data_IF_565722283502
#
_entry.id   IF_565722283502
#
_cell.length_a   1.000
_cell.length_b   1.000
_cell.length_c   1.000
_cell.angle_alpha   90.00
_cell.angle_beta   90.00
_cell.angle_gamma   90.00
#
_symmetry.space_group_name_H-M   'P 1'
#
loop_
_entity.id
_entity.type
_entity.pdbx_description
1 polymer ?
#
# COMPACT_ATOMS: atom_id res chain seq x y z
N UNK A 1 -32.03 -33.65 6.51
CA UNK A 1 -32.82 -33.71 5.52
C UNK A 1 -31.51 -34.63 4.56
N UNK A 2 -32.02 -35.55 3.77
CA UNK A 2 -31.62 -36.39 2.85
C UNK A 2 -30.09 -36.51 2.62
N UNK A 3 -29.08 -37.87 2.73
CA UNK A 3 -28.18 -38.17 2.52
C UNK A 3 -27.84 -38.18 0.98
N UNK A 4 -27.15 -37.19 0.23
CA UNK A 4 -26.50 -37.60 -0.92
C UNK A 4 -25.48 -38.08 -0.88
N UNK A 5 -25.13 -39.66 -0.98
CA UNK A 5 -23.59 -40.30 -1.34
C UNK A 5 -23.67 -39.99 -2.99
N UNK A 6 -23.09 -38.93 -3.39
CA UNK A 6 -23.12 -38.83 -4.74
C UNK A 6 -21.63 -38.66 -4.67
N UNK A 7 -20.42 -39.28 -5.65
CA UNK A 7 -19.07 -38.75 -6.00
C UNK A 7 -19.40 -37.14 -5.99
N UNK A 8 -18.40 -36.46 -5.82
CA UNK A 8 -18.26 -35.10 -6.02
C UNK A 8 -18.85 -35.05 -7.72
N UNK A 9 -19.44 -33.82 -7.58
CA UNK A 9 -19.84 -33.49 -9.27
C UNK A 9 -18.55 -32.82 -9.63
N UNK A 10 -17.13 -33.25 -9.71
CA UNK A 10 -15.72 -33.10 -10.12
C UNK A 10 -15.42 -34.27 -10.52
N UNK A 11 -14.75 -34.41 -11.70
CA UNK A 11 -13.02 -35.19 -11.86
C UNK A 11 -12.05 -34.25 -11.20
N UNK A 12 -11.34 -34.97 -10.40
CA UNK A 12 -10.06 -35.15 -9.81
C UNK A 12 -8.88 -35.31 -10.94
N UNK A 13 -7.95 -34.42 -10.84
CA UNK A 13 -6.92 -34.69 -12.14
C UNK A 13 -5.67 -34.83 -11.46
N UNK A 14 -4.54 -33.90 -12.00
CA UNK A 14 -3.45 -34.00 -10.89
C UNK A 14 -3.68 -33.55 -9.52
N UNK A 15 -2.37 -34.18 -8.29
CA UNK A 15 -2.01 -33.17 -7.26
C UNK A 15 -1.94 -32.10 -7.60
N UNK A 16 -2.00 -30.54 -6.60
CA UNK A 16 -1.23 -29.39 -7.01
C UNK A 16 -0.44 -28.88 -5.71
N UNK A 17 -1.33 -29.75 -4.58
CA UNK A 17 -0.05 -30.06 -3.08
C UNK A 17 -0.74 -30.44 -2.29
N UNK A 18 0.23 -31.19 -0.86
CA UNK A 18 -0.22 -31.87 -0.18
C UNK A 18 0.67 -31.49 1.16
N UNK A 19 -0.71 -31.36 2.29
CA UNK A 19 0.12 -31.27 3.05
C UNK A 19 -0.19 -31.96 4.46
N UNK A 20 0.19 -32.02 5.58
CA UNK A 20 -0.02 -33.11 6.84
C UNK A 20 -1.76 -33.91 6.82
N UNK A 21 -2.53 -33.46 6.36
CA UNK A 21 -3.86 -33.95 6.72
C UNK A 21 -4.81 -33.96 5.46
N UNK A 22 -3.94 -33.10 4.05
CA UNK A 22 -4.82 -32.94 3.12
C UNK A 22 -4.05 -32.84 1.67
N UNK A 23 -4.91 -33.37 0.75
CA UNK A 23 -3.83 -33.19 -0.47
C UNK A 23 -4.85 -32.31 -1.35
N UNK A 24 -4.42 -31.69 -2.09
CA UNK A 24 -5.34 -30.65 -3.21
C UNK A 24 -5.33 -30.97 -4.25
N UNK A 25 -6.21 -31.02 -5.15
CA UNK A 25 -6.40 -31.79 -6.39
C UNK A 25 -6.96 -30.53 -7.35
N UNK A 26 -6.46 -30.56 -8.26
CA UNK A 26 -7.59 -29.77 -9.76
C UNK A 26 -8.59 -30.71 -10.28
N UNK A 27 -9.62 -29.81 -10.31
CA UNK A 27 -10.73 -30.57 -10.87
C UNK A 27 -11.33 -30.16 -11.77
N UNK A 28 -12.73 -30.58 -12.52
CA UNK A 28 -13.58 -30.09 -13.29
C UNK A 28 -15.30 -30.34 -13.20
N UNK A 29 -15.45 -29.78 -12.89
CA UNK A 29 -17.22 -30.26 -12.82
C UNK A 29 -17.80 -30.80 -13.85
N UNK A 30 -18.24 -32.13 -13.71
CA UNK A 30 -18.63 -32.88 -14.61
C UNK A 30 -19.74 -32.83 -15.97
N UNK A 31 -20.63 -31.47 -15.53
CA UNK A 31 -21.69 -30.75 -15.99
C UNK A 31 -21.59 -29.72 -16.75
N UNK A 32 -19.93 -29.19 -16.86
CA UNK A 32 -19.30 -27.87 -17.18
C UNK A 32 -17.74 -27.70 -17.00
N UNK A 33 -17.44 -28.73 -17.93
CA UNK A 33 -15.75 -28.49 -18.15
C UNK A 33 -15.20 -27.28 -18.18
N UNK A 34 -15.42 -26.26 -18.47
CA UNK A 34 -14.90 -24.85 -18.25
C UNK A 34 -14.93 -24.43 -16.90
N UNK A 35 -15.21 -24.90 -15.83
CA UNK A 35 -15.18 -24.18 -14.56
C UNK A 35 -14.20 -25.37 -14.09
N UNK A 36 -12.74 -24.67 -13.97
CA UNK A 36 -11.68 -25.39 -13.18
C UNK A 36 -12.08 -25.06 -11.32
N UNK A 37 -11.58 -26.12 -10.70
CA UNK A 37 -11.90 -25.96 -9.13
C UNK A 37 -10.27 -26.72 -8.93
N UNK A 38 -10.10 -25.98 -7.11
CA UNK A 38 -9.42 -26.50 -6.72
C UNK A 38 -10.03 -27.43 -5.43
N UNK A 39 -9.83 -28.69 -5.46
CA UNK A 39 -10.46 -29.49 -4.20
C UNK A 39 -9.57 -30.05 -3.19
N UNK A 40 -9.81 -29.29 -1.70
CA UNK A 40 -8.57 -29.99 -0.72
C UNK A 40 -9.37 -31.01 0.13
N UNK A 41 -8.91 -32.08 0.07
CA UNK A 41 -9.24 -33.41 0.50
C UNK A 41 -8.88 -33.60 1.79
N UNK A 42 -9.72 -33.86 2.61
CA UNK A 42 -9.32 -33.93 3.98
C UNK A 42 -9.48 -35.24 4.82
N UNK A 43 -8.99 -35.92 5.13
CA UNK A 43 -9.07 -37.46 5.59
C UNK A 43 -9.85 -37.39 6.87
N UNK A 44 -10.65 -37.44 7.61
CA UNK A 44 -11.46 -37.69 9.06
C UNK A 44 -10.43 -37.94 10.01
N UNK A 45 -10.16 -39.79 9.52
CA UNK A 45 -9.42 -40.38 10.08
C UNK A 45 -8.13 -40.00 10.64
N UNK A 46 -7.40 -39.28 10.17
CA UNK A 46 -6.22 -38.41 10.20
C UNK A 46 -6.15 -37.35 11.06
N UNK A 47 -7.50 -36.58 11.99
CA UNK A 47 -8.07 -35.24 12.18
C UNK A 47 -8.29 -36.01 13.87
N UNK A 48 -7.40 -35.19 14.88
CA UNK A 48 -7.47 -34.89 15.97
C UNK A 48 -8.42 -34.25 16.45
N UNK A 49 -8.64 -34.12 17.66
CA UNK A 49 -9.95 -33.16 17.94
C UNK A 49 -9.31 -31.29 17.80
N UNK A 50 -8.81 -31.05 18.24
CA UNK A 50 -7.79 -29.87 18.05
C UNK A 50 -8.16 -29.11 16.08
N UNK A 51 -7.72 -30.54 15.32
CA UNK A 51 -7.36 -30.44 14.29
C UNK A 51 -8.75 -30.42 13.83
N UNK A 52 -9.95 -30.98 14.13
CA UNK A 52 -11.53 -30.89 13.76
C UNK A 52 -11.79 -29.83 14.20
N UNK A 53 -11.71 -29.20 14.89
CA UNK A 53 -11.96 -27.38 15.62
C UNK A 53 -11.79 -26.12 14.84
N UNK A 54 -9.75 -26.46 14.27
CA UNK A 54 -9.50 -26.11 13.06
C UNK A 54 -10.00 -25.68 11.94
N UNK A 55 -10.19 -27.12 11.50
CA UNK A 55 -11.38 -27.44 10.46
C UNK A 55 -12.26 -26.83 10.19
N UNK A 56 -13.16 -26.51 11.51
CA UNK A 56 -14.69 -25.91 11.30
C UNK A 56 -14.39 -24.83 11.33
N UNK A 57 -13.72 -23.92 11.67
CA UNK A 57 -13.38 -22.53 12.28
C UNK A 57 -12.70 -22.12 10.89
N UNK A 58 -11.92 -22.70 10.25
CA UNK A 58 -11.84 -22.99 8.73
C UNK A 58 -12.69 -22.90 7.72
N UNK A 59 -13.77 -23.51 7.47
CA UNK A 59 -15.20 -23.71 6.71
C UNK A 59 -16.08 -22.37 7.56
N UNK A 60 -15.70 -21.99 8.78
CA UNK A 60 -16.74 -21.16 9.16
C UNK A 60 -16.19 -19.59 8.32
N UNK A 61 -14.94 -19.12 8.42
CA UNK A 61 -14.34 -18.15 8.05
C UNK A 61 -14.10 -17.52 6.53
N UNK A 62 -14.32 -19.20 5.68
CA UNK A 62 -14.38 -19.00 4.42
C UNK A 62 -15.54 -19.01 3.74
N UNK A 63 -16.80 -19.02 4.44
CA UNK A 63 -17.95 -18.84 4.26
C UNK A 63 -18.01 -17.56 4.63
N UNK A 64 -17.71 -17.11 5.56
CA UNK A 64 -18.52 -15.69 5.33
C UNK A 64 -17.67 -14.40 4.51
N UNK A 65 -16.71 -15.17 4.14
CA UNK A 65 -15.14 -13.90 3.39
C UNK A 65 -15.54 -13.52 2.01
N UNK A 66 -15.36 -13.19 1.11
CA UNK A 66 -15.46 -12.84 0.29
C UNK A 66 -14.77 -11.49 -1.00
N UNK A 67 -13.39 -11.90 -0.92
CA UNK A 67 -12.46 -10.53 -1.30
C UNK A 67 -11.67 -10.71 -2.88
N UNK A 68 -11.38 -9.93 -3.44
CA UNK A 68 -10.99 -10.59 -5.03
C UNK A 68 -9.57 -11.07 -4.61
N UNK A 69 -8.36 -10.67 -3.64
CA UNK A 69 -7.10 -11.26 -3.24
C UNK A 69 -7.22 -11.87 -2.01
N UNK A 70 -8.75 -12.85 -1.88
CA UNK A 70 -8.34 -14.08 -1.29
C UNK A 70 -9.23 -15.44 -1.75
N UNK A 71 -8.98 -16.54 -1.48
CA UNK A 71 -9.36 -17.35 -2.38
C UNK A 71 -10.60 -17.81 -1.92
N UNK A 72 -11.37 -17.92 -3.17
CA UNK A 72 -12.85 -17.83 -2.94
C UNK A 72 -13.19 -19.56 -2.39
N UNK A 73 -14.16 -19.93 -1.19
CA UNK A 73 -14.31 -21.22 -1.12
C UNK A 73 -16.08 -21.53 -1.63
N UNK A 74 -15.62 -22.35 -3.15
CA UNK A 74 -16.77 -21.69 -3.78
C UNK A 74 -18.41 -23.06 -2.85
N UNK A 75 -17.49 -24.19 -2.92
CA UNK A 75 -18.61 -25.26 -1.69
C UNK A 75 -17.84 -25.91 -0.93
N UNK A 76 -18.98 -26.76 -0.32
CA UNK A 76 -17.98 -27.72 0.69
C UNK A 76 -18.74 -29.00 0.70
N UNK A 77 -18.40 -30.21 0.37
CA UNK A 77 -18.99 -31.14 1.01
C UNK A 77 -18.02 -32.46 1.71
N UNK A 78 -18.65 -33.16 1.95
CA UNK A 78 -18.41 -34.44 2.59
C UNK A 78 -18.71 -36.07 2.73
N UNK A 79 -18.44 -37.15 2.89
CA UNK A 79 -18.58 -38.64 2.60
C UNK A 79 -18.47 -39.01 4.29
N UNK A 80 -18.29 -40.42 3.87
CA UNK A 80 -18.06 -41.13 5.52
C UNK A 80 -16.49 -40.67 5.86
N UNK A 81 -15.39 -40.68 4.99
CA UNK A 81 -14.53 -40.63 5.12
C UNK A 81 -13.22 -39.25 5.12
N UNK A 82 -13.94 -38.61 3.92
CA UNK A 82 -13.57 -37.37 3.42
C UNK A 82 -14.04 -35.87 3.45
N UNK A 83 -13.37 -34.78 3.70
CA UNK A 83 -14.10 -33.26 3.68
C UNK A 83 -13.06 -32.81 2.37
N UNK A 84 -14.35 -32.10 1.84
CA UNK A 84 -14.09 -31.46 0.66
C UNK A 84 -14.29 -30.49 0.58
N UNK A 85 -13.43 -29.14 0.31
CA UNK A 85 -13.22 -28.05 0.31
C UNK A 85 -13.09 -27.43 -0.74
N UNK A 86 -14.05 -27.22 -2.06
CA UNK A 86 -14.16 -26.70 -3.29
C UNK A 86 -13.88 -25.55 -3.53
N UNK A 87 -12.57 -24.91 -3.91
CA UNK A 87 -12.19 -23.70 -4.01
C UNK A 87 -11.87 -22.69 -5.23
N UNK A 88 -11.79 -21.89 -5.42
CA UNK A 88 -11.09 -21.22 -6.54
C UNK A 88 -10.03 -21.80 -7.12
N UNK A 89 -9.54 -22.18 -8.69
CA UNK A 89 -8.62 -22.25 -9.41
C UNK A 89 -7.72 -21.18 -9.41
N UNK A 90 -6.33 -20.89 -8.92
CA UNK A 90 -5.43 -20.00 -8.99
C UNK A 90 -4.24 -20.87 -9.87
N UNK A 91 -3.74 -20.66 -11.83
CA UNK A 91 -3.31 -21.37 -12.48
C UNK A 91 -1.71 -20.63 -12.37
N UNK A 92 -1.77 -19.69 -11.55
CA UNK A 92 0.07 -19.30 -11.66
C UNK A 92 0.69 -19.75 -10.40
N UNK A 93 0.14 -20.44 -10.03
CA UNK A 93 1.36 -21.64 -8.88
C UNK A 93 1.03 -20.48 -7.13
N UNK A 94 1.72 -20.87 -6.75
CA UNK A 94 2.19 -19.70 -5.88
C UNK A 94 3.15 -18.94 -5.88
N UNK A 95 3.37 -18.03 -4.81
CA UNK A 95 4.15 -17.09 -4.76
C UNK A 95 5.37 -17.07 -4.31
N UNK A 96 5.54 -17.89 -3.69
CA UNK A 96 7.21 -19.03 -3.25
C UNK A 96 8.16 -19.31 -4.72
N UNK A 97 7.28 -20.52 -5.46
CA UNK A 97 7.79 -20.35 -6.92
C UNK A 97 7.79 -19.21 -7.76
N UNK A 98 7.28 -18.12 -7.63
CA UNK A 98 7.47 -16.88 -8.55
C UNK A 98 8.76 -16.73 -8.09
N UNK A 99 9.02 -15.94 -6.74
CA UNK A 99 10.54 -15.16 -6.32
C UNK A 99 11.83 -16.25 -6.79
N UNK A 100 11.11 -17.74 -6.35
CA UNK A 100 12.42 -18.34 -6.05
C UNK A 100 12.61 -18.70 -8.17
N UNK A 101 12.14 -18.85 -8.81
CA UNK A 101 11.90 -18.89 -10.20
C UNK A 101 12.72 -17.02 -10.82
N UNK A 102 12.39 -15.74 -10.11
CA UNK A 102 13.25 -14.91 -10.39
C UNK A 102 14.42 -14.45 -9.95
N UNK A 103 14.77 -15.26 -8.40
CA UNK A 103 15.78 -14.80 -7.45
C UNK A 103 15.48 -13.68 -6.74
N UNK A 104 14.81 -12.75 -6.82
CA UNK A 104 14.47 -11.83 -6.17
C UNK A 104 13.74 -10.56 -7.29
N UNK A 105 11.79 -10.17 -6.90
CA UNK A 105 11.72 -9.44 -7.14
C UNK A 105 12.01 -7.79 -7.26
N UNK A 106 12.02 -7.24 -8.50
CA UNK A 106 12.15 -5.70 -8.55
C UNK A 106 11.07 -4.72 -7.50
N UNK A 107 11.56 -3.93 -7.17
CA UNK A 107 10.82 -3.06 -5.68
C UNK A 107 9.28 -2.58 -6.25
N UNK A 108 9.14 -2.41 -7.23
CA UNK A 108 7.98 -2.21 -8.48
C UNK A 108 6.86 -2.92 -8.29
N UNK A 109 7.30 -4.25 -8.48
CA UNK A 109 6.93 -5.73 -8.75
C UNK A 109 5.90 -6.22 -7.60
N UNK A 110 7.00 -5.99 -6.18
CA UNK A 110 7.00 -5.93 -4.55
C UNK A 110 5.90 -5.54 -4.00
N UNK A 111 6.08 -4.35 -4.34
CA UNK A 111 4.99 -3.36 -4.02
C UNK A 111 3.63 -3.47 -4.58
N UNK A 112 3.20 -3.74 -5.80
CA UNK A 112 2.37 -4.16 -6.38
C UNK A 112 1.05 -5.23 -5.62
N UNK A 113 2.49 -6.28 -5.36
CA UNK A 113 2.50 -7.78 -4.79
C UNK A 113 1.80 -7.41 -2.80
N UNK A 114 2.42 -6.45 -2.58
CA UNK A 114 2.34 -5.63 -1.18
C UNK A 114 0.77 -5.23 -0.93
N UNK A 115 0.68 -4.44 -2.09
CA UNK A 115 -0.38 -3.97 -2.33
C UNK A 115 -1.97 -4.65 -2.19
N UNK A 116 -1.70 -5.67 -2.73
CA UNK A 116 -2.83 -6.51 -2.89
C UNK A 116 -3.05 -7.73 -1.82
N UNK A 117 -1.83 -7.61 -0.93
CA UNK A 117 -1.68 -8.24 0.06
C UNK A 117 -2.07 -7.53 1.31
N UNK A 118 -2.37 -5.93 1.45
CA UNK A 118 -2.54 -5.46 2.43
C UNK A 118 -4.36 -4.94 2.16
N UNK A 119 -4.32 -4.67 0.54
CA UNK A 119 -6.14 -5.12 0.41
C UNK A 119 -6.56 -6.42 1.47
N UNK A 120 -6.23 -7.47 0.63
CA UNK A 120 -6.59 -8.78 1.88
C UNK A 120 -6.20 -8.38 3.06
N UNK A 121 -5.81 -8.29 3.73
CA UNK A 121 -5.27 -8.21 5.29
C UNK A 121 -5.80 -7.09 5.79
N UNK A 122 -6.52 -5.76 5.28
CA UNK A 122 -7.26 -5.03 5.88
C UNK A 122 -8.66 -5.35 5.49
N UNK A 123 -8.92 -6.02 4.95
CA UNK A 123 -11.15 -7.18 4.51
C UNK A 123 -10.39 -7.73 6.13
N UNK A 124 -9.58 -8.65 6.21
CA UNK A 124 -9.57 -9.41 7.24
C UNK A 124 -9.52 -9.05 8.75
N UNK A 125 -8.72 -7.98 8.99
CA UNK A 125 -8.37 -7.11 9.71
C UNK A 125 -9.86 -6.72 10.29
N UNK A 126 -10.68 -5.93 9.55
CA UNK A 126 -12.00 -5.19 9.42
C UNK A 126 -12.73 -6.21 10.08
N UNK A 127 -13.14 -7.63 9.88
CA UNK A 127 -13.29 -8.59 10.13
C UNK A 127 -13.38 -9.36 11.32
N UNK A 128 -12.10 -9.10 12.21
CA UNK A 128 -11.32 -9.42 13.45
C UNK A 128 -10.60 -11.16 13.25
N UNK A 129 -9.86 -11.17 11.70
CA UNK A 129 -9.76 -12.70 11.70
C UNK A 129 -8.31 -12.15 11.34
N UNK A 130 -7.19 -12.74 11.92
CA UNK A 130 -5.88 -13.37 11.79
C UNK A 130 -5.49 -14.65 11.06
N UNK A 131 -4.89 -14.64 9.83
CA UNK A 131 -4.29 -15.60 9.40
C UNK A 131 -3.18 -16.26 10.19
N UNK A 132 -2.58 -16.17 10.90
CA UNK A 132 -1.65 -16.59 11.59
C UNK A 132 -0.43 -17.35 10.71
N UNK A 133 -0.49 -18.01 9.73
CA UNK A 133 0.48 -18.51 8.26
C UNK A 133 0.43 -17.96 7.10
N UNK A 134 0.96 -16.50 7.40
CA UNK A 134 1.26 -16.04 6.19
C UNK A 134 2.77 -15.94 5.47
N UNK A 135 2.58 -17.16 4.73
CA UNK A 135 3.85 -17.18 4.04
C UNK A 135 3.92 -17.32 2.63
N UNK A 136 4.52 -16.98 1.39
CA UNK A 136 4.71 -17.57 0.21
C UNK A 136 3.99 -18.42 -0.52
N UNK A 137 3.94 -19.59 -0.02
CA UNK A 137 3.60 -20.94 0.22
C UNK A 137 1.75 -20.95 -0.15
N UNK A 138 1.45 -20.01 1.15
CA UNK A 138 -0.15 -19.76 1.31
C UNK A 138 -0.51 -18.79 0.44
N UNK A 139 0.56 -17.81 -0.48
CA UNK A 139 -0.22 -16.89 -1.32
C UNK A 139 -0.39 -17.38 -2.81
N UNK A 140 -1.41 -17.41 -3.89
CA UNK A 140 -1.72 -18.00 -4.88
C UNK A 140 -1.54 -16.77 -6.13
N UNK A 141 -1.21 -17.21 -6.82
CA UNK A 141 -1.47 -16.23 -8.04
C UNK A 141 -2.76 -16.69 -9.23
N UNK A 142 -3.30 -15.65 -9.50
CA UNK A 142 -4.61 -16.06 -10.47
C UNK A 142 -4.13 -16.66 -11.61
N UNK A 143 -3.14 -16.45 -12.58
CA UNK A 143 -2.71 -16.48 -13.69
C UNK A 143 -1.16 -16.68 -13.73
N UNK A 144 -0.36 -16.99 -14.55
CA UNK A 144 1.23 -16.99 -14.70
C UNK A 144 1.14 -15.69 -15.24
N UNK A 145 1.19 -14.66 -16.12
CA UNK A 145 1.15 -13.92 -16.55
C UNK A 145 0.17 -12.85 -16.15
N UNK A 146 1.09 -11.38 -15.46
CA UNK A 146 0.42 -9.93 -14.76
C UNK A 146 -0.85 -10.70 -13.94
N UNK A 147 -0.19 -11.77 -12.80
CA UNK A 147 -0.98 -12.35 -11.66
C UNK A 147 -1.58 -11.41 -10.35
N UNK A 148 -2.80 -11.74 -10.35
CA UNK A 148 -3.43 -11.13 -8.69
C UNK A 148 -2.96 -12.02 -7.71
N UNK A 149 -2.47 -11.41 -7.27
CA UNK A 149 -2.24 -12.11 -5.87
C UNK A 149 -3.74 -12.61 -5.06
N UNK A 150 -3.58 -14.00 -4.77
CA UNK A 150 -5.02 -14.55 -3.87
C UNK A 150 -4.16 -14.92 -2.52
N UNK A 151 -4.99 -14.53 -1.17
CA UNK A 151 -4.14 -15.23 0.02
C UNK A 151 -4.99 -16.79 -0.33
N UNK A 152 -4.11 -17.99 0.86
CA UNK A 152 -4.98 -19.23 0.95
C UNK A 152 -4.42 -19.85 1.92
N UNK A 153 -5.48 -21.01 2.15
CA UNK A 153 -4.71 -21.72 3.31
C UNK A 153 -5.44 -20.79 4.69
N UNK A 154 -6.78 -21.12 5.50
CA UNK A 154 -6.83 -20.47 6.34
C UNK A 154 -7.10 -21.47 7.40
N UNK A 155 -6.50 -22.93 7.49
CA UNK A 155 -6.34 -23.46 8.10
C UNK A 155 -5.63 -23.74 10.25
N UNK A 156 -5.29 -22.35 9.79
CA UNK A 156 -4.38 -21.93 11.44
C UNK A 156 -5.23 -20.13 11.47
N UNK A 157 -5.67 -19.82 10.89
CA UNK A 157 -6.77 -18.77 10.84
C UNK A 157 -7.46 -18.71 12.15
N UNK A 158 -7.98 -17.52 13.11
CA UNK A 158 -9.02 -17.28 13.85
C UNK A 158 -9.49 -16.21 14.01
N UNK A 159 -10.68 -15.79 14.50
CA UNK A 159 -11.31 -14.43 15.34
C UNK A 159 -10.37 -13.90 16.46
N UNK A 160 -9.82 -12.91 16.21
CA UNK A 160 -8.96 -12.26 17.11
C UNK A 160 -9.48 -10.44 17.61
N UNK A 161 -10.06 -10.64 18.03
CA UNK A 161 -10.30 -8.97 18.54
C UNK A 161 -9.31 -8.22 19.01
N UNK A 162 -8.94 -7.00 19.02
CA UNK A 162 -8.08 -6.02 19.35
C UNK A 162 -7.29 -6.68 20.71
N UNK A 163 -8.14 -6.82 21.88
CA UNK A 163 -7.80 -7.48 22.86
C UNK A 163 -8.02 -8.43 23.18
N UNK A 164 -7.83 -9.63 22.21
CA UNK A 164 -7.49 -10.84 22.29
C UNK A 164 -6.15 -11.35 22.08
N UNK A 165 -5.59 -12.20 23.43
CA UNK A 165 -4.44 -12.79 23.25
C UNK A 165 -4.57 -14.68 23.27
N UNK A 166 -3.39 -15.16 22.66
CA UNK A 166 -3.02 -16.20 22.31
C UNK A 166 -2.01 -16.81 22.80
N UNK A 167 -1.54 -18.16 23.04
CA UNK A 167 -0.98 -18.89 23.35
C UNK A 167 -0.10 -20.07 22.64
N UNK A 168 -1.14 -20.56 22.01
CA UNK A 168 -0.79 -21.98 20.87
C UNK A 168 0.12 -21.61 19.89
N UNK A 169 1.18 -21.98 19.65
CA UNK A 169 2.05 -22.01 18.63
C UNK A 169 1.66 -22.50 17.33
N UNK A 170 1.47 -21.30 16.27
CA UNK A 170 0.80 -21.56 14.84
C UNK A 170 1.63 -21.17 13.80
N UNK A 171 1.73 -21.87 12.93
CA UNK A 171 2.49 -21.46 11.62
C UNK A 171 3.68 -21.96 10.97
N UNK A 172 4.53 -21.21 10.06
CA UNK A 172 5.66 -21.49 9.84
C UNK A 172 6.99 -20.99 10.38
N UNK A 173 7.92 -21.74 11.08
CA UNK A 173 8.94 -20.90 12.03
C UNK A 173 9.78 -19.65 10.81
N UNK A 174 9.89 -20.00 9.66
CA UNK A 174 10.74 -18.77 8.82
C UNK A 174 9.86 -17.53 8.98
N UNK A 175 8.48 -17.64 9.24
CA UNK A 175 7.62 -16.27 9.09
C UNK A 175 7.03 -16.00 10.51
N UNK A 176 7.46 -16.87 11.73
CA UNK A 176 6.35 -16.21 12.62
C UNK A 176 7.49 -15.08 13.69
N UNK A 177 6.10 -14.29 14.30
CA UNK A 177 6.99 -13.48 15.04
C UNK A 177 7.68 -13.93 15.94
N UNK A 178 8.54 -13.08 16.72
CA UNK A 178 9.43 -13.34 17.42
C UNK A 178 8.63 -13.59 19.06
N UNK A 179 8.01 -13.53 19.09
CA UNK A 179 6.88 -12.88 20.08
C UNK A 179 6.28 -14.50 20.42
N UNK A 180 5.26 -15.31 19.31
CA UNK A 180 5.26 -16.02 19.02
C UNK A 180 5.41 -17.44 19.97
N UNK A 181 7.21 -17.53 19.19
CA UNK A 181 8.05 -18.43 19.91
C UNK A 181 9.00 -18.18 21.38
N UNK A 182 8.63 -16.64 21.26
CA UNK A 182 10.10 -16.53 22.78
C UNK A 182 9.07 -15.73 23.91
N UNK A 183 7.72 -15.68 23.87
CA UNK A 183 6.75 -15.63 24.99
C UNK A 183 5.49 -16.45 24.82
N UNK A 184 4.99 -16.99 23.57
CA UNK A 184 4.37 -17.79 23.59
C UNK A 184 2.51 -16.59 24.02
N UNK A 185 2.64 -15.61 24.01
CA UNK A 185 1.71 -14.30 23.97
C UNK A 185 1.89 -13.27 23.12
N UNK A 186 0.58 -13.52 21.95
CA UNK A 186 0.84 -12.60 21.20
C UNK A 186 -1.00 -12.16 20.57
N UNK A 187 -0.74 -11.00 20.02
CA UNK A 187 -1.81 -10.71 19.24
C UNK A 187 -1.56 -10.44 17.47
N UNK A 188 -3.12 -9.98 16.80
CA UNK A 188 -3.20 -9.95 15.05
C UNK A 188 -1.77 -9.07 14.42
N UNK A 189 -0.96 -8.51 15.61
CA UNK A 189 0.52 -7.89 14.77
C UNK A 189 1.50 -9.09 14.40
N UNK A 190 0.88 -9.82 14.59
CA UNK A 190 1.76 -10.90 14.22
C UNK A 190 2.10 -11.54 12.59
N UNK A 191 0.93 -11.20 12.30
CA UNK A 191 0.11 -10.91 10.61
C UNK A 191 1.37 -10.29 10.00
N UNK A 192 1.70 -8.84 10.44
CA UNK A 192 2.25 -7.56 10.13
C UNK A 192 3.60 -8.27 10.00
N UNK A 193 4.24 -9.18 11.04
CA UNK A 193 5.46 -9.40 11.44
C UNK A 193 5.83 -10.55 10.08
N UNK A 194 4.94 -11.42 9.72
CA UNK A 194 5.00 -12.22 8.42
C UNK A 194 5.17 -11.63 7.33
N UNK A 195 4.29 -10.30 7.19
CA UNK A 195 4.30 -9.46 5.41
C UNK A 195 5.39 -9.31 5.34
N UNK A 196 6.45 -8.20 6.96
CA UNK A 196 7.81 -7.95 6.46
C UNK A 196 8.61 -9.16 6.12
N UNK A 197 8.81 -10.37 6.79
CA UNK A 197 9.25 -11.39 6.27
C UNK A 197 9.27 -11.55 4.83
N UNK A 198 7.56 -11.82 4.17
CA UNK A 198 7.57 -11.59 2.72
C UNK A 198 8.51 -11.09 1.81
N UNK A 199 7.75 -9.83 2.23
CA UNK A 199 8.30 -8.41 1.65
C UNK A 199 10.01 -8.51 1.63
N UNK A 200 10.59 -9.11 2.60
CA UNK A 200 11.71 -9.28 2.79
C UNK A 200 12.70 -10.55 1.54
N UNK A 201 11.78 -11.61 1.72
CA UNK A 201 12.12 -12.47 0.59
C UNK A 201 11.77 -12.14 -0.72
N UNK A 202 10.94 -11.61 -1.28
CA UNK A 202 10.32 -10.89 -2.39
C UNK A 202 11.71 -10.22 -2.70
N UNK A 203 11.84 -9.46 -1.70
CA UNK A 203 13.13 -7.85 -2.08
C UNK A 203 14.80 -8.69 -2.46
N UNK A 204 15.09 -9.73 -1.47
CA UNK A 204 16.16 -10.26 -1.34
C UNK A 204 16.28 -11.91 -1.68
N UNK A 205 15.62 -12.59 -1.87
CA UNK A 205 15.34 -13.47 -2.46
C UNK A 205 15.18 -14.86 -1.40
N UNK A 206 15.33 -14.65 -0.05
CA UNK A 206 15.35 -15.55 0.75
C UNK A 206 14.59 -15.15 2.50
N UNK A 207 14.52 -15.65 3.08
CA UNK A 207 14.14 -15.31 4.52
C UNK A 207 15.16 -14.34 5.32
N UNK A 208 14.45 -13.46 5.98
CA UNK A 208 15.48 -12.72 7.00
C UNK A 208 16.71 -13.69 7.74
N UNK A 209 15.89 -14.65 8.61
CA UNK A 209 16.29 -15.97 9.27
C UNK A 209 16.64 -17.17 8.57
N UNK A 210 16.84 -17.21 7.33
CA UNK A 210 17.14 -18.54 6.66
C UNK A 210 18.28 -19.26 6.90
N UNK A 211 17.98 -20.47 7.59
CA UNK A 211 18.76 -20.96 8.51
C UNK A 211 19.35 -22.46 8.44
N UNK A 212 20.53 -23.38 8.43
CA UNK A 212 20.47 -24.92 8.19
C UNK A 212 19.59 -25.74 8.96
N UNK A 213 19.39 -25.29 10.27
CA UNK A 213 19.02 -26.00 11.25
C UNK A 213 17.88 -25.27 11.91
N UNK A 214 16.65 -26.32 12.64
CA UNK A 214 16.00 -24.99 13.90
C UNK A 214 16.34 -24.73 15.28
N UNK A 215 17.52 -25.57 15.23
CA UNK A 215 18.42 -24.76 16.51
C UNK A 215 19.14 -23.20 15.97
N UNK A 216 19.65 -23.02 14.74
CA UNK A 216 20.17 -21.85 14.11
C UNK A 216 18.85 -20.93 14.11
N UNK A 217 17.90 -20.89 13.38
CA UNK A 217 16.82 -20.47 13.07
C UNK A 217 15.85 -19.89 14.55
N UNK A 218 15.90 -21.01 15.63
CA UNK A 218 15.73 -20.26 17.28
C UNK A 218 16.48 -19.42 18.01
N UNK A 219 17.71 -19.66 17.93
CA UNK A 219 18.85 -18.68 18.17
C UNK A 219 18.20 -17.42 17.52
N UNK A 220 18.67 -17.28 16.01
CA UNK A 220 18.19 -15.66 15.01
C UNK A 220 17.01 -15.28 15.76
N UNK A 221 16.21 -16.11 16.11
CA UNK A 221 14.91 -15.22 16.38
C UNK A 221 14.69 -15.09 18.15
N UNK A 222 15.38 -15.26 18.66
CA UNK A 222 15.47 -15.17 20.68
C UNK A 222 16.32 -14.02 20.44
N UNK A 223 18.07 -13.56 19.33
CA UNK A 223 18.43 -12.57 19.07
C UNK A 223 17.88 -11.22 19.50
N UNK A 224 18.01 -10.47 20.18
CA UNK A 224 17.87 -8.89 20.03
C UNK A 224 18.22 -7.92 19.38
N UNK A 225 18.87 -8.73 18.28
CA UNK A 225 19.54 -7.95 17.12
C UNK A 225 18.68 -7.72 16.12
N UNK A 226 18.75 -6.33 15.64
CA UNK A 226 17.66 -5.87 14.68
C UNK A 226 18.09 -6.44 13.06
N UNK A 227 16.98 -6.62 12.27
CA UNK A 227 16.98 -7.35 11.25
C UNK A 227 18.00 -6.49 10.62
N UNK A 228 19.20 -6.78 9.63
CA UNK A 228 20.07 -6.26 8.65
C UNK A 228 19.67 -6.35 7.37
N UNK A 229 19.41 -5.00 7.00
CA UNK A 229 18.59 -5.01 5.18
C UNK A 229 20.02 -4.99 4.36
N UNK A 230 20.10 -5.76 3.49
CA UNK A 230 21.32 -5.62 2.29
C UNK A 230 21.48 -4.07 1.99
N UNK A 231 22.46 -3.85 2.03
CA UNK A 231 22.87 -2.98 0.64
C UNK A 231 22.22 -3.05 -0.82
N UNK A 232 22.43 -4.09 -1.08
CA UNK A 232 22.14 -4.44 -2.67
C UNK A 232 20.80 -5.33 -2.69
N UNK A 233 19.42 -5.35 -3.06
CA UNK A 233 19.26 -3.76 -4.40
C UNK A 233 19.43 -2.93 -3.51
N UNK A 234 19.38 -1.51 -4.06
CA UNK A 234 19.25 -0.42 -3.60
C UNK A 234 17.57 -0.31 -3.68
N UNK A 235 16.91 0.19 -2.26
CA UNK A 235 15.91 0.43 -2.42
C UNK A 235 15.49 1.85 -1.80
N UNK A 236 14.15 2.09 -2.24
CA UNK A 236 13.75 3.30 -1.81
C UNK A 236 13.61 3.87 -0.51
N UNK A 237 13.92 4.61 0.40
CA UNK A 237 13.53 4.92 1.43
C UNK A 237 12.62 4.58 2.30
N UNK A 238 11.03 4.50 1.40
CA UNK A 238 9.77 4.11 1.94
C UNK A 238 10.13 2.77 1.96
N UNK A 239 10.48 2.17 1.18
CA UNK A 239 10.23 0.82 1.27
C UNK A 239 11.44 0.11 2.49
N UNK A 240 12.72 1.09 2.79
CA UNK A 240 13.46 0.63 3.88
C UNK A 240 12.88 0.68 5.53
N UNK A 241 12.26 1.93 5.22
CA UNK A 241 11.67 2.60 6.81
C UNK A 241 10.13 1.33 6.79
N UNK A 242 9.46 1.02 5.38
CA UNK A 242 8.46 -0.01 6.22
C UNK A 242 9.22 -1.02 6.07
N UNK A 243 9.83 -1.78 5.51
CA UNK A 243 10.47 -2.87 6.23
C UNK A 243 10.83 -2.71 7.78
N UNK A 244 11.83 -1.65 8.33
CA UNK A 244 12.23 -1.64 9.18
C UNK A 244 10.91 -1.64 10.46
N UNK A 245 10.15 -0.76 10.03
CA UNK A 245 9.08 -1.11 10.95
C UNK A 245 8.17 -2.16 11.34
N UNK A 246 8.06 -2.98 9.92
CA UNK A 246 7.32 -4.31 9.69
C UNK A 246 8.07 -5.36 10.90
N UNK A 247 9.06 -5.50 10.48
CA UNK A 247 10.21 -6.13 11.17
C UNK A 247 11.07 -5.78 12.62
N UNK A 248 10.22 -5.12 13.16
CA UNK A 248 10.36 -4.72 14.74
C UNK A 248 9.93 -5.80 15.34
N UNK A 249 10.71 -5.89 16.87
CA UNK A 249 10.68 -7.44 17.22
C UNK A 249 10.05 -7.47 18.43
N UNK A 250 9.81 -6.23 19.31
CA UNK A 250 8.86 -5.69 19.76
C UNK A 250 7.52 -5.26 19.73
N UNK A 251 6.79 -5.94 19.36
CA UNK A 251 4.63 -6.08 18.43
C UNK A 251 4.88 -4.62 19.27
N UNK A 252 5.08 -4.06 20.75
CA UNK A 252 4.41 -2.98 21.08
C UNK A 252 4.97 -1.94 19.96
N UNK A 253 5.96 -1.33 19.44
CA UNK A 253 6.90 -0.90 18.34
C UNK A 253 6.93 -0.82 17.03
N UNK A 254 6.54 -2.41 16.87
CA UNK A 254 6.15 -2.92 15.20
C UNK A 254 5.14 -1.92 14.81
N UNK A 255 5.07 -1.39 13.69
CA UNK A 255 3.82 -0.62 12.78
C UNK A 255 2.74 -0.99 13.05
N UNK A 256 1.71 -0.15 13.28
CA UNK A 256 0.36 -0.93 13.72
C UNK A 256 -0.43 -1.01 12.28
N UNK A 257 -1.72 -1.65 12.45
CA UNK A 257 -1.96 -2.01 11.17
C UNK A 257 -3.18 -0.84 10.02
N UNK A 258 -2.93 0.20 10.99
CA UNK A 258 -3.45 1.87 10.86
C UNK A 258 -2.38 2.50 9.86
N UNK A 259 -1.45 2.41 10.62
CA UNK A 259 -0.36 3.01 10.19
C UNK A 259 0.70 2.20 8.88
N UNK A 260 0.22 1.02 8.65
CA UNK A 260 0.50 0.09 7.46
C UNK A 260 -0.39 0.30 6.75
N UNK A 261 -1.33 0.58 6.65
CA UNK A 261 -2.28 0.62 5.78
C UNK A 261 -2.19 2.16 4.82
N UNK A 262 -1.59 3.18 6.28
CA UNK A 262 -1.29 4.45 5.63
C UNK A 262 -0.33 4.83 5.17
N UNK A 263 1.12 3.56 4.96
CA UNK A 263 2.37 4.10 4.67
C UNK A 263 2.36 4.20 3.22
N UNK A 264 3.55 5.43 3.05
CA UNK A 264 3.64 5.63 1.47
C UNK A 264 3.74 4.66 0.36
N UNK A 265 4.58 3.63 1.33
CA UNK A 265 5.01 2.78 0.37
C UNK A 265 3.92 1.80 -0.18
N UNK A 266 2.90 1.48 0.45
CA UNK A 266 1.90 0.40 0.95
C UNK A 266 1.39 1.63 -0.21
N UNK A 267 0.58 2.72 -0.10
CA UNK A 267 -0.23 3.78 -0.88
C UNK A 267 -1.72 2.98 -1.31
N UNK A 268 -2.63 2.79 -0.16
CA UNK A 268 -3.60 2.05 -0.04
C UNK A 268 -4.38 2.74 -1.11
N UNK A 269 -4.38 4.52 -1.71
CA UNK A 269 -5.00 5.20 -2.20
C UNK A 269 -4.95 4.79 -3.87
N UNK A 270 -3.70 4.99 -3.83
CA UNK A 270 -3.51 4.08 -5.71
C UNK A 270 -3.65 2.66 -6.17
N UNK A 271 -4.25 1.93 -5.39
CA UNK A 271 -4.09 0.27 -5.69
C UNK A 271 -4.96 0.27 -7.18
N UNK A 272 -3.88 -0.68 -7.73
CA UNK A 272 -4.17 -0.60 -9.27
C UNK A 272 -5.24 -1.32 -9.70
N UNK A 273 -6.93 -0.77 -9.92
CA UNK A 273 -7.87 -1.55 -10.22
C UNK A 273 -8.99 -0.99 -10.99
N UNK A 274 -10.32 -1.12 -11.35
CA UNK A 274 -11.40 -0.52 -11.73
C UNK A 274 -11.54 0.89 -11.38
N UNK A 275 -11.70 0.72 -9.84
CA UNK A 275 -12.09 2.11 -9.50
C UNK A 275 -11.02 3.11 -9.12
N UNK A 276 -9.98 2.74 -8.97
CA UNK A 276 -8.70 3.72 -9.50
C UNK A 276 -9.14 3.74 -10.96
N UNK A 277 -8.97 3.42 -11.80
CA UNK A 277 -9.51 4.07 -12.97
C UNK A 277 -10.44 4.81 -13.26
N UNK A 278 -11.23 4.57 -12.87
CA UNK A 278 -12.80 5.53 -12.03
C UNK A 278 -12.39 6.87 -11.91
N UNK A 279 -11.73 6.80 -11.03
CA UNK A 279 -11.64 8.08 -9.86
C UNK A 279 -10.78 8.92 -10.88
N UNK A 280 -9.22 8.26 -11.52
CA UNK A 280 -8.55 9.20 -12.65
C UNK A 280 -9.47 9.95 -13.92
N UNK A 281 -10.16 8.92 -14.15
CA UNK A 281 -11.33 9.73 -15.26
C UNK A 281 -12.05 10.70 -14.94
N UNK A 282 -12.88 10.62 -13.55
CA UNK A 282 -13.33 11.47 -13.25
C UNK A 282 -12.61 12.97 -12.91
N UNK A 283 -11.40 12.44 -12.55
CA UNK A 283 -9.97 13.74 -11.88
C UNK A 283 -9.78 14.52 -13.16
N UNK A 284 -9.62 13.91 -14.39
CA UNK A 284 -9.30 14.36 -16.13
C UNK A 284 -10.26 14.94 -15.99
N UNK A 285 -11.47 14.28 -16.42
CA UNK A 285 -12.98 15.32 -16.92
C UNK A 285 -13.14 16.24 -16.11
N UNK A 286 -12.70 16.47 -15.10
CA UNK A 286 -12.53 18.23 -14.07
C UNK A 286 -11.32 18.82 -14.34
N UNK A 287 -10.31 18.35 -14.32
CA UNK A 287 -9.60 18.69 -15.00
C UNK A 287 -9.61 19.54 -16.71
N UNK A 288 -9.77 18.81 -17.46
CA UNK A 288 -10.40 19.72 -18.95
C UNK A 288 -11.22 20.94 -18.46
N UNK A 289 -12.18 20.68 -17.43
CA UNK A 289 -12.88 21.12 -17.45
C UNK A 289 -12.58 23.06 -16.88
N UNK A 290 -11.30 22.50 -15.97
CA UNK A 290 -11.29 23.77 -15.77
C UNK A 290 -9.86 24.25 -16.27
N UNK A 291 -9.34 23.45 -17.00
CA UNK A 291 -8.34 24.11 -17.95
C UNK A 291 -8.97 24.77 -19.39
N UNK A 292 -10.08 24.33 -19.68
CA UNK A 292 -11.09 25.07 -20.48
C UNK A 292 -11.80 26.37 -19.98
N UNK A 293 -12.13 26.54 -18.47
CA UNK A 293 -12.18 27.52 -17.77
C UNK A 293 -10.98 29.02 -17.68
N UNK A 294 -10.10 28.60 -17.98
CA UNK A 294 -9.04 29.26 -18.24
C UNK A 294 -8.35 29.08 -16.82
N UNK A 295 -8.31 28.40 -15.59
CA UNK A 295 -7.73 27.87 -14.48
C UNK A 295 -6.73 27.14 -14.52
N UNK A 296 -5.94 27.67 -15.27
CA UNK A 296 -4.71 26.62 -15.58
C UNK A 296 -3.64 25.94 -13.87
N UNK A 297 -3.76 26.51 -12.73
CA UNK A 297 -3.73 26.00 -11.56
C UNK A 297 -4.16 24.79 -11.16
N UNK A 298 -5.68 25.25 -11.26
CA UNK A 298 -6.77 24.13 -10.74
C UNK A 298 -6.50 22.88 -11.71
N UNK A 299 -6.31 23.58 -13.57
CA UNK A 299 -6.37 22.13 -13.97
C UNK A 299 -4.83 21.20 -13.79
N UNK A 300 -3.86 21.90 -13.77
CA UNK A 300 -2.80 21.46 -13.25
C UNK A 300 -2.33 20.36 -12.37
N UNK A 301 -3.35 20.67 -11.18
CA UNK A 301 -2.90 20.27 -9.75
C UNK A 301 -3.76 18.75 -9.73
N UNK A 302 -5.33 19.08 -11.09
CA UNK A 302 -6.39 17.94 -10.98
C UNK A 302 -5.45 17.05 -11.93
N UNK A 303 -4.85 17.30 -12.98
CA UNK A 303 -3.75 17.00 -14.17
C UNK A 303 -3.22 16.01 -13.52
N UNK A 304 -2.39 16.39 -12.46
CA UNK A 304 -1.11 15.66 -11.70
C UNK A 304 -1.71 14.32 -10.94
N UNK A 305 -3.02 15.28 -10.10
CA UNK A 305 -3.75 14.14 -8.91
C UNK A 305 -4.55 13.12 -10.21
N UNK A 306 -4.77 13.24 -11.25
CA UNK A 306 -5.05 12.02 -11.80
C UNK A 306 -4.34 10.92 -12.85
N UNK A 307 -3.46 11.53 -12.82
CA UNK A 307 -1.86 10.90 -13.23
C UNK A 307 -1.29 9.77 -12.13
N UNK A 308 -1.49 10.10 -10.89
CA UNK A 308 -1.11 9.42 -9.69
C UNK A 308 -2.26 7.64 -9.70
N UNK A 309 -3.20 8.07 -10.06
CA UNK A 309 -4.19 6.79 -10.53
C UNK A 309 -4.31 6.61 -11.50
N UNK A 310 -3.86 6.57 -13.05
CA UNK A 310 -3.77 6.42 -13.97
C UNK A 310 -2.50 5.33 -14.09
N UNK A 311 -1.75 5.84 -13.86
CA UNK A 311 0.09 5.00 -14.16
C UNK A 311 -0.19 3.71 -13.12
N UNK A 312 -0.71 3.62 -12.02
CA UNK A 312 -0.55 2.33 -11.55
C UNK A 312 -2.17 1.37 -12.30
N UNK A 313 -2.94 2.02 -12.23
CA UNK A 313 -4.32 0.97 -12.86
C UNK A 313 -3.91 0.85 -14.34
N UNK A 314 -2.58 1.60 -15.29
CA UNK A 314 -2.35 1.00 -16.30
C UNK A 314 -2.13 -0.45 -16.29
N UNK A 315 -1.33 -1.30 -15.34
CA UNK A 315 -0.42 -2.39 -15.03
C UNK A 315 -1.16 -3.28 -14.96
N UNK A 316 -2.71 -2.92 -14.32
CA UNK A 316 -3.58 -3.85 -13.96
C UNK A 316 -4.95 -3.93 -15.23
N UNK A 317 -4.97 -2.91 -16.26
CA UNK A 317 -6.02 -3.41 -17.57
C UNK A 317 -4.77 -4.46 -18.30
N UNK A 318 -5.76 -5.58 -18.57
CA UNK A 318 -5.58 -7.05 -19.10
C UNK A 318 -5.54 -7.43 -20.33
N UNK A 319 -6.59 -6.44 -21.22
CA UNK A 319 -6.93 -5.94 -22.48
C UNK A 319 -5.84 -4.99 -23.21
N UNK A 320 -4.70 -5.89 -24.14
CA UNK A 320 -3.61 -5.00 -24.67
C UNK A 320 -4.08 -3.67 -25.39
N UNK A 321 -5.53 -3.62 -26.09
CA UNK A 321 -5.66 -2.75 -26.97
C UNK A 321 -6.25 -1.57 -26.07
N UNK A 322 -7.20 -2.06 -25.07
CA UNK A 322 -7.41 -0.79 -23.93
C UNK A 322 -6.52 -0.48 -23.27
N UNK A 323 -5.36 -1.02 -23.30
CA UNK A 323 -4.02 -0.49 -21.88
C UNK A 323 -3.02 0.37 -23.15
N UNK A 324 -3.35 -0.17 -24.13
CA UNK A 324 -2.76 0.86 -25.76
C UNK A 324 -3.02 2.57 -25.59
N UNK A 325 -4.70 2.42 -25.37
CA UNK A 325 -5.75 3.31 -25.85
C UNK A 325 -5.26 4.31 -24.48
N UNK A 326 -5.64 3.44 -23.23
CA UNK A 326 -5.50 4.61 -21.95
C UNK A 326 -4.00 5.34 -21.67
N UNK A 327 -3.05 4.54 -22.76
CA UNK A 327 -1.71 4.78 -22.21
C UNK A 327 -1.24 6.05 -23.33
N UNK A 328 -2.21 5.82 -24.07
CA UNK A 328 -1.90 6.63 -25.16
C UNK A 328 -2.68 7.92 -24.62
N UNK A 329 -3.69 8.00 -23.92
CA UNK A 329 -4.29 9.56 -23.51
C UNK A 329 -3.35 9.68 -22.57
N UNK A 330 -2.96 8.96 -21.69
CA UNK A 330 -2.30 9.27 -20.30
C UNK A 330 -0.92 9.95 -20.75
N UNK A 331 -0.69 9.25 -22.02
CA UNK A 331 0.70 10.76 -22.40
C UNK A 331 0.04 11.98 -23.04
N UNK A 332 -0.82 12.17 -23.15
CA UNK A 332 -1.58 13.61 -23.85
C UNK A 332 -2.13 14.32 -22.50
N UNK A 333 -2.51 13.51 -21.41
CA UNK A 333 -2.67 14.24 -20.20
C UNK A 333 -1.18 14.68 -19.55
N UNK A 334 0.28 13.90 -19.64
CA UNK A 334 0.98 14.38 -19.20
C UNK A 334 1.93 15.56 -19.77
N UNK A 335 1.97 15.47 -21.29
CA UNK A 335 2.28 16.54 -22.04
C UNK A 335 1.63 17.86 -21.53
N UNK A 336 -0.08 17.81 -21.29
CA UNK A 336 -0.92 18.95 -21.30
C UNK A 336 -0.49 19.09 -19.91
N UNK A 337 -0.17 18.34 -18.65
CA UNK A 337 -0.21 18.89 -17.62
C UNK A 337 1.37 19.74 -17.36
N UNK A 338 2.20 19.64 -18.95
CA UNK A 338 3.61 19.81 -18.46
C UNK A 338 3.45 21.27 -19.09
N UNK A 339 2.62 21.52 -19.72
CA UNK A 339 2.60 23.04 -20.65
C UNK A 339 1.47 23.75 -19.24
N UNK A 340 0.69 23.22 -18.92
CA UNK A 340 -0.08 23.88 -17.75
C UNK A 340 0.99 24.18 -16.79
N UNK A 341 1.84 23.32 -16.33
CA UNK A 341 3.04 23.63 -15.25
C UNK A 341 3.63 25.24 -15.65
N UNK A 342 4.19 25.21 -16.81
CA UNK A 342 4.96 26.57 -17.59
C UNK A 342 4.17 27.27 -17.31
N UNK A 343 3.41 27.31 -17.45
CA UNK A 343 1.93 28.47 -17.58
C UNK A 343 1.70 29.07 -16.14
N UNK A 344 1.71 27.97 -15.25
CA UNK A 344 1.55 28.43 -14.20
C UNK A 344 2.62 29.23 -13.03
N UNK A 345 3.84 28.57 -13.20
CA UNK A 345 5.21 29.37 -13.11
C UNK A 345 5.30 30.69 -13.65
N UNK A 346 5.05 30.61 -14.87
CA UNK A 346 5.34 31.99 -16.01
C UNK A 346 4.02 33.06 -14.85
N UNK A 347 3.26 32.68 -14.49
CA UNK A 347 2.31 33.56 -14.21
C UNK A 347 2.75 33.89 -12.70
N UNK A 348 2.74 32.62 -11.91
CA UNK A 348 3.56 33.29 -10.80
C UNK A 348 4.68 34.34 -10.36
N UNK A 349 5.40 33.78 -11.77
CA UNK A 349 6.89 35.02 -11.82
C UNK A 349 6.30 36.08 -11.95
N UNK A 350 5.45 35.97 -12.68
CA UNK A 350 4.99 37.36 -13.35
C UNK A 350 4.13 38.59 -11.66
N UNK A 351 3.51 37.48 -10.55
CA UNK A 351 2.78 38.08 -10.15
C UNK A 351 3.94 38.64 -8.77
N UNK A 352 4.75 37.69 -8.58
CA UNK A 352 6.59 38.28 -7.55
C UNK A 352 6.79 39.45 -8.19
N UNK A 353 7.24 39.85 -9.43
CA UNK A 353 7.52 41.26 -10.23
C UNK A 353 6.76 42.25 -9.86
N UNK A 354 5.19 41.86 -10.30
CA UNK A 354 4.44 42.85 -9.42
C UNK A 354 4.27 43.42 -8.44
N UNK A 355 4.53 42.39 -7.64
CA UNK A 355 4.84 42.15 -5.97
C UNK A 355 5.82 43.23 -5.27
N UNK A 356 7.24 43.33 -6.58
CA UNK A 356 7.87 43.98 -6.00
C UNK A 356 7.79 45.65 -5.85
N UNK A 357 6.97 46.21 -6.10
CA UNK A 357 6.88 47.55 -5.47
C UNK A 357 6.21 47.64 -4.19
N UNK A 358 5.47 46.53 -3.75
CA UNK A 358 4.49 46.45 -2.60
C UNK A 358 5.70 46.22 -1.32
N UNK A 359 6.50 45.50 -1.97
CA UNK A 359 7.06 44.39 -0.93
C UNK A 359 8.43 45.63 -0.33
N UNK A 360 8.73 46.57 -1.27
CA UNK A 360 9.43 47.20 -1.35
C UNK A 360 9.46 48.81 -0.07
N UNK A 361 8.15 48.56 -0.48
CA UNK A 361 7.19 49.62 0.80
C UNK A 361 6.88 49.35 1.95
N UNK A 362 6.79 47.51 1.68
CA UNK A 362 6.82 46.86 2.58
C UNK A 362 7.94 46.88 3.91
N UNK A 363 8.95 46.72 3.23
CA UNK A 363 10.59 46.85 3.63
C UNK A 363 10.68 48.64 4.34
N UNK A 364 10.31 49.33 3.83
CA UNK A 364 10.63 50.50 4.17
C UNK A 364 9.84 51.06 5.56
N UNK A 365 8.55 50.59 5.25
CA UNK A 365 7.53 50.19 6.65
C UNK A 365 8.03 49.63 7.56
N UNK A 366 8.67 48.60 7.19
CA UNK A 366 9.15 47.79 8.52
C UNK A 366 10.58 48.46 9.62
N UNK A 367 11.16 49.22 8.98
CA UNK A 367 12.35 49.67 9.44
C UNK A 367 12.15 50.22 11.29
N UNK A 368 10.80 50.07 11.76
CA UNK A 368 11.32 50.78 12.76
C UNK A 368 10.77 49.20 13.60
N UNK A 369 9.86 48.33 12.96
CA UNK A 369 9.72 46.90 13.63
C UNK A 369 10.56 45.69 13.24
N UNK A 370 11.13 45.57 14.43
CA UNK A 370 13.04 44.86 13.99
C UNK A 370 12.38 43.14 13.54
N UNK A 371 11.34 42.62 14.22
CA UNK A 371 10.49 41.54 13.88
C UNK A 371 10.09 41.19 12.45
N UNK A 372 9.54 42.17 12.47
CA UNK A 372 8.65 42.38 10.55
C UNK A 372 9.84 42.70 9.50
N UNK A 373 10.79 42.93 10.25
CA UNK A 373 12.54 43.01 9.46
C UNK A 373 13.23 41.96 9.37
N UNK A 374 13.50 40.92 10.02
CA UNK A 374 14.14 39.80 10.10
C UNK A 374 13.15 39.07 9.43
N UNK A 375 11.46 38.77 9.68
CA UNK A 375 10.83 38.42 8.63
C UNK A 375 11.03 37.94 7.29
N UNK A 376 10.77 39.90 6.53
CA UNK A 376 11.17 40.16 5.17
C UNK A 376 12.16 39.43 4.56
N UNK A 377 13.48 40.25 5.56
CA UNK A 377 14.57 39.74 5.03
C UNK A 377 14.83 37.86 4.81
N UNK A 378 14.15 37.08 5.94
CA UNK A 378 14.55 35.57 5.44
C UNK A 378 13.65 35.56 4.57
N UNK A 379 12.26 35.85 4.06
CA UNK A 379 11.55 35.78 2.65
C UNK A 379 12.61 36.29 0.99
N UNK A 380 13.75 36.84 1.47
CA UNK A 380 13.95 37.85 0.78
C UNK A 380 15.20 36.62 -0.03
N UNK A 381 16.05 36.06 1.49
CA UNK A 381 17.09 35.37 1.32
C UNK A 381 16.50 34.30 0.28
N UNK A 382 15.30 33.61 0.77
CA UNK A 382 14.43 32.37 -0.02
C UNK A 382 14.38 32.57 -1.51
N UNK A 383 13.93 33.89 -1.52
CA UNK A 383 13.65 33.90 -3.48
C UNK A 383 14.81 34.29 -3.88
N UNK A 384 16.40 34.88 -3.47
CA UNK A 384 17.15 34.79 -3.81
C UNK A 384 17.77 33.21 -4.20
N UNK A 385 17.58 32.79 -3.18
CA UNK A 385 17.88 30.75 -3.48
C UNK A 385 17.47 30.33 -4.61
N UNK A 386 15.74 30.73 -4.77
CA UNK A 386 15.15 30.46 -6.12
C UNK A 386 15.45 30.67 -6.89
N UNK A 387 16.29 31.96 -7.17
CA UNK A 387 16.44 32.45 -8.59
C UNK A 387 17.89 31.73 -8.83
N UNK A 388 18.93 32.04 -7.72
CA UNK A 388 19.88 30.91 -8.10
C UNK A 388 20.03 29.50 -8.55
N UNK A 389 18.43 28.86 -8.43
CA UNK A 389 18.24 27.88 -8.94
C UNK A 389 19.02 26.69 -8.32
N UNK A 390 19.21 26.88 -6.95
CA UNK A 390 20.32 25.69 -6.42
C UNK A 390 19.23 25.44 -5.10
N UNK A 391 18.99 24.27 -4.83
CA UNK A 391 18.12 23.69 -3.97
C UNK A 391 16.95 24.08 -3.10
N UNK A 392 15.28 23.60 -3.99
CA UNK A 392 14.32 24.02 -3.72
C UNK A 392 14.01 23.75 -2.00
N UNK A 393 14.46 22.54 -1.13
CA UNK A 393 14.56 22.39 0.28
C UNK A 393 14.81 23.42 0.72
N UNK A 394 16.18 24.18 0.56
CA UNK A 394 16.26 25.35 1.57
C UNK A 394 15.88 26.60 1.34
N UNK A 395 15.34 26.71 0.14
CA UNK A 395 14.54 27.78 -0.06
C UNK A 395 13.02 28.11 1.09
N UNK A 396 12.18 26.22 0.64
CA UNK A 396 11.33 26.19 0.87
C UNK A 396 11.25 26.40 2.53
N UNK A 397 12.39 26.05 3.27
CA UNK A 397 12.37 26.23 4.62
C UNK A 397 12.79 27.50 5.43
N UNK A 398 13.13 28.50 4.35
CA UNK A 398 13.18 29.64 4.66
C UNK A 398 11.58 30.76 4.27
N UNK A 399 11.15 30.28 3.51
CA UNK A 399 9.90 30.78 3.11
C UNK A 399 9.06 30.02 4.39
N UNK A 400 9.05 28.85 5.00
CA UNK A 400 8.27 28.45 6.36
C UNK A 400 8.50 29.08 7.51
N UNK A 401 9.99 29.55 7.33
CA UNK A 401 10.76 30.12 8.92
C UNK A 401 10.01 31.91 8.67
N UNK A 402 9.63 32.51 7.55
CA UNK A 402 9.59 34.03 7.16
C UNK A 402 7.70 33.87 7.34
N UNK A 403 7.06 32.69 6.86
CA UNK A 403 6.11 32.92 7.11
C UNK A 403 5.35 32.64 8.30
N UNK A 404 5.95 31.88 8.87
CA UNK A 404 5.65 31.26 10.73
C UNK A 404 5.92 32.80 11.50
N UNK A 405 6.58 33.31 10.97
CA UNK A 405 7.14 35.00 11.89
C UNK A 405 6.17 36.13 11.90
N UNK A 406 5.59 36.02 10.27
CA UNK A 406 4.47 36.80 9.79
C UNK A 406 3.20 36.97 10.13
N UNK A 407 3.13 35.30 10.38
CA UNK A 407 1.92 34.70 11.38
C UNK A 407 1.65 35.12 12.73
N UNK A 408 2.74 35.03 13.54
CA UNK A 408 2.97 35.37 15.32
C UNK A 408 2.59 37.05 14.51
N UNK A 409 3.07 37.49 14.14
CA UNK A 409 3.06 39.23 13.76
C UNK A 409 1.74 39.52 14.22
N UNK A 410 0.82 39.25 12.79
CA UNK A 410 -0.38 39.42 12.66
C UNK A 410 -1.55 38.71 13.57
N UNK A 411 -0.67 38.20 14.10
CA UNK A 411 -1.89 37.29 15.47
C UNK A 411 -1.45 38.42 16.68
N UNK A 412 -0.76 39.26 16.75
CA UNK A 412 -0.21 40.02 18.01
C UNK A 412 -0.85 41.47 17.69
N UNK A 413 -1.26 41.60 16.50
CA UNK A 413 -1.16 42.84 15.91
C UNK A 413 -3.48 43.20 15.85
N UNK A 414 -3.92 41.54 15.41
CA UNK A 414 -4.99 41.73 16.13
C UNK A 414 -5.98 41.45 16.95
N UNK A 415 -4.85 41.60 18.36
CA UNK A 415 -5.70 41.36 19.56
C UNK A 415 -6.95 40.21 19.92
N UNK A 416 -6.15 38.76 19.55
CA UNK A 416 -7.00 37.88 19.56
C UNK A 416 -6.98 37.30 20.54
N UNK A 417 -7.48 37.48 21.82
CA UNK A 417 -7.64 36.86 22.75
C UNK A 417 -8.67 35.77 22.60
N UNK A 418 -8.90 34.20 22.94
CA UNK A 418 -9.94 33.41 22.41
C UNK A 418 -11.12 33.92 23.13
N UNK A 419 -11.97 33.77 22.78
CA UNK A 419 -13.61 34.07 22.70
C UNK A 419 -14.36 34.70 22.03
N UNK A 420 -13.85 35.87 20.82
CA UNK A 420 -14.89 36.85 20.40
C UNK A 420 -15.28 37.03 19.04
N UNK A 421 -16.34 36.42 17.83
CA UNK A 421 -16.39 36.19 16.62
C UNK A 421 -16.35 38.31 16.20
N UNK A 422 -15.23 38.40 15.27
CA UNK A 422 -14.99 39.79 14.38
C UNK A 422 -16.16 39.65 13.65
N UNK A 423 -16.60 40.84 13.57
CA UNK A 423 -17.34 41.22 12.04
C UNK A 423 -16.48 42.21 11.51
N UNK A 424 -15.73 41.85 10.37
CA UNK A 424 -15.23 42.30 9.06
C UNK A 424 -14.57 43.91 9.61
N UNK A 425 -13.21 43.67 8.88
CA UNK A 425 -12.82 43.95 7.59
C UNK A 425 -12.02 43.09 7.24
N UNK A 426 -11.48 43.42 5.61
CA UNK A 426 -10.65 42.68 4.52
C UNK A 426 -9.47 41.71 5.32
N UNK A 427 -9.79 40.44 4.97
CA UNK A 427 -8.59 39.52 4.86
C UNK A 427 -7.82 39.82 3.92
N UNK A 428 -6.25 39.67 4.15
CA UNK A 428 -5.24 39.87 3.48
C UNK A 428 -4.88 38.76 2.39
N UNK A 429 -5.99 38.32 1.82
CA UNK A 429 -6.06 36.93 0.83
C UNK A 429 -4.87 37.08 -0.07
N UNK A 430 -4.62 38.32 -0.59
CA UNK A 430 -3.69 38.56 -1.52
C UNK A 430 -2.33 38.20 -1.19
N UNK A 431 -2.22 38.54 0.35
CA UNK A 431 -0.36 38.39 0.82
C UNK A 431 -0.05 36.94 0.99
N UNK A 432 -1.10 36.13 1.36
CA UNK A 432 -0.97 34.79 1.83
C UNK A 432 -0.98 33.72 0.40
N UNK A 433 -1.49 34.57 -0.37
CA UNK A 433 -1.26 34.11 -1.78
C UNK A 433 0.12 34.05 -2.52
N UNK A 434 0.73 35.46 -2.27
CA UNK A 434 1.66 35.71 -2.72
C UNK A 434 3.22 35.03 -2.15
N UNK A 435 2.88 34.62 -1.22
CA UNK A 435 3.89 34.11 0.67
C UNK A 435 4.01 31.96 0.18
N UNK A 436 2.99 31.93 -0.31
CA UNK A 436 2.55 30.18 -0.44
C UNK A 436 4.03 29.85 -1.70
N UNK A 437 4.64 28.62 -0.82
CA UNK A 437 5.78 28.02 -1.95
C UNK A 437 5.16 27.67 -3.11
N UNK A 438 5.94 27.68 -4.31
CA UNK A 438 5.79 27.06 -5.50
C UNK A 438 5.62 25.53 -5.40
N UNK A 439 4.55 24.95 -6.06
CA UNK A 439 4.66 23.42 -5.75
C UNK A 439 5.61 22.88 -7.14
N UNK A 440 6.92 22.79 -6.51
CA UNK A 440 7.90 22.38 -7.19
C UNK A 440 9.43 21.72 -6.74
N UNK A 441 9.52 20.07 -6.40
CA UNK A 441 9.33 19.82 -7.93
C UNK A 441 8.99 17.84 -7.74
N UNK A 442 8.58 17.32 -8.73
CA UNK A 442 8.82 15.76 -8.79
C UNK A 442 9.70 15.26 -10.40
N UNK A 443 10.18 14.36 -10.46
CA UNK A 443 10.75 13.92 -11.46
C UNK A 443 10.05 14.26 -12.93
N UNK A 444 10.70 14.21 -13.86
CA UNK A 444 9.92 14.42 -15.31
C UNK A 444 8.68 13.64 -15.45
N UNK A 445 7.59 14.19 -15.92
CA UNK A 445 5.91 13.79 -15.68
C UNK A 445 6.22 12.13 -16.74
N UNK A 446 6.93 12.92 -17.71
CA UNK A 446 7.45 10.82 -18.77
C UNK A 446 8.33 9.90 -18.00
N UNK A 447 8.72 10.54 -16.67
CA UNK A 447 9.88 9.35 -15.83
C UNK A 447 8.46 8.08 -15.59
N UNK A 448 7.82 8.99 -14.80
CA UNK A 448 6.44 7.84 -14.32
C UNK A 448 5.87 6.64 -15.58
N UNK A 449 5.95 7.12 -17.46
CA UNK A 449 5.97 6.02 -18.28
C UNK A 449 6.84 5.00 -18.30
N UNK A 450 8.22 5.32 -18.59
CA UNK A 450 9.43 4.66 -19.21
C UNK A 450 10.07 3.69 -18.15
N UNK A 451 9.17 3.68 -16.86
CA UNK A 451 9.81 2.10 -16.76
C UNK A 451 11.54 2.17 -15.82
N UNK A 452 12.23 3.19 -16.00
CA UNK A 452 13.46 3.49 -15.10
C UNK A 452 12.98 3.37 -13.64
#
# INVERSE_FOLDING_TARGET
>A
CSGRSCSPPFILTEPLGSGTYATVYKAYRKRDTREVVAIKCVNKRSLNRASVENLLTEIEILKTIRHPNIVELKDFQWDSDHIYLIMEFCAGGDLSRFIRTRRMLPEKVARVFLQQLACALKFLHDHNISHLDLKPQNILLSAPENPQLKLADFGFAQYMSPWDEKHVLRGSPLYMAPEMVCRQHYDARVDLWSVGVILYEALFGKPPFASRSFAELEEKIRSDRAVELPSRPQLSLECRDLLGQLLERDPRKRISFESFFAHPFVDMEHVPGPESLGKATDLVVEAVRKDQEGDAAAAFSLYRKALEYFVPALHYESDVRRKEAIRAKVRQYISRAEELKVLVTSSNKNLLEKGNPARELLKEMAKDKPRLCAALEVASAAIAKEEEGRDDSDALELYQQSLGELLLLLAGELGLRPGRHPQHPACPAPLLRALAPPASKSCSLESLLTGC
#
